data_IF_428109818629
#
_entry.id   IF_428109818629
#
_cell.length_a   1.000
_cell.length_b   1.000
_cell.length_c   1.000
_cell.angle_alpha   90.00
_cell.angle_beta   90.00
_cell.angle_gamma   90.00
#
_symmetry.space_group_name_H-M   'P 1'
#
loop_
_entity.id
_entity.type
_entity.pdbx_description
1 polymer ?
#
# COMPACT_ATOMS: atom_id res chain seq x y z
N UNK A 1 -21.09 18.48 -2.76
CA UNK A 1 -19.64 18.57 -2.31
C UNK A 1 -19.44 19.17 -1.38
N UNK A 2 -19.74 20.52 -1.66
CA UNK A 2 -19.46 21.80 0.09
C UNK A 2 -20.24 21.22 1.51
N UNK A 3 -21.32 20.30 1.30
CA UNK A 3 -21.89 19.47 2.32
C UNK A 3 -21.48 18.70 3.25
N UNK A 4 -21.04 17.94 2.00
CA UNK A 4 -20.04 16.76 2.32
C UNK A 4 -18.81 17.04 2.94
N UNK A 5 -17.87 18.19 2.47
CA UNK A 5 -16.79 18.65 3.47
C UNK A 5 -17.05 19.23 4.86
N UNK A 6 -18.22 19.87 4.91
CA UNK A 6 -18.58 20.54 6.09
C UNK A 6 -18.38 19.37 6.98
N UNK A 7 -19.45 18.36 6.68
CA UNK A 7 -19.80 17.29 7.93
C UNK A 7 -18.56 16.87 7.89
N UNK A 8 -17.49 16.26 7.12
CA UNK A 8 -16.50 15.61 7.29
C UNK A 8 -15.65 16.64 8.18
N UNK A 9 -15.50 17.82 8.12
CA UNK A 9 -14.74 18.80 9.07
C UNK A 9 -15.31 18.49 10.19
N UNK A 10 -16.78 18.97 10.59
CA UNK A 10 -17.11 18.89 11.49
C UNK A 10 -17.15 17.61 12.37
N UNK A 11 -17.14 16.66 11.82
CA UNK A 11 -17.13 15.30 12.68
C UNK A 11 -15.69 15.03 12.54
N UNK A 12 -14.43 15.60 12.19
CA UNK A 12 -13.32 15.63 12.11
C UNK A 12 -12.85 16.51 13.49
N UNK A 13 -13.51 17.89 14.28
CA UNK A 13 -12.76 18.88 15.01
C UNK A 13 -14.14 17.93 16.05
N UNK A 14 -15.13 17.65 15.99
CA UNK A 14 -15.77 16.82 17.42
C UNK A 14 -14.96 15.66 18.04
N UNK A 15 -14.65 14.75 16.87
CA UNK A 15 -14.20 13.61 17.01
C UNK A 15 -12.78 14.22 18.27
N UNK A 16 -12.13 15.28 17.38
CA UNK A 16 -11.07 15.54 18.56
C UNK A 16 -11.08 16.02 19.62
N UNK A 17 -12.56 16.82 19.92
CA UNK A 17 -12.68 17.27 21.60
C UNK A 17 -13.25 16.01 22.23
N UNK A 18 -13.57 15.00 22.05
CA UNK A 18 -14.64 13.82 22.35
C UNK A 18 -13.10 12.54 22.53
N UNK A 19 -12.16 13.08 22.17
CA UNK A 19 -11.02 12.04 21.97
C UNK A 19 -10.09 11.73 23.29
N UNK A 20 -10.10 10.61 23.75
CA UNK A 20 -9.48 10.76 25.49
C UNK A 20 -7.96 11.33 25.52
N UNK A 21 -7.32 11.28 26.17
CA UNK A 21 -6.51 12.16 26.84
C UNK A 21 -5.51 10.90 26.51
N UNK A 22 -5.84 9.99 26.36
CA UNK A 22 -4.78 8.99 26.09
C UNK A 22 -4.31 8.76 24.68
N UNK A 23 -5.42 9.67 23.54
CA UNK A 23 -4.75 9.90 22.15
C UNK A 23 -3.96 11.01 21.83
N UNK A 24 -3.81 12.03 23.04
CA UNK A 24 -3.48 13.26 23.02
C UNK A 24 -1.99 12.63 23.48
N UNK A 25 -1.63 11.53 24.38
CA UNK A 25 -0.42 11.11 24.98
C UNK A 25 0.28 10.75 23.75
N UNK A 26 -0.40 9.62 23.38
CA UNK A 26 0.05 9.10 21.64
C UNK A 26 0.37 9.92 20.45
N UNK A 27 -0.06 11.15 20.23
CA UNK A 27 -0.06 12.11 19.43
C UNK A 27 2.14 12.86 19.72
N UNK A 28 2.01 12.91 21.67
CA UNK A 28 3.20 13.57 21.80
C UNK A 28 4.20 12.25 21.83
N UNK A 29 3.79 11.23 21.92
CA UNK A 29 5.33 10.18 21.36
C UNK A 29 5.28 10.06 20.32
N UNK A 30 5.17 10.60 19.02
CA UNK A 30 5.06 10.74 17.87
C UNK A 30 6.42 11.95 18.31
N UNK A 31 6.30 13.00 18.87
CA UNK A 31 7.89 13.37 19.09
C UNK A 31 9.24 12.70 19.53
N UNK A 32 8.63 11.57 20.18
CA UNK A 32 9.88 10.70 20.53
C UNK A 32 9.45 9.44 20.36
N UNK A 33 9.08 9.59 18.76
CA UNK A 33 9.56 8.02 18.28
C UNK A 33 10.89 7.66 18.13
N UNK A 34 11.59 8.28 18.31
CA UNK A 34 13.25 8.01 17.97
C UNK A 34 13.51 6.93 19.29
N UNK A 35 12.61 7.54 20.57
CA UNK A 35 12.75 6.70 21.93
C UNK A 35 11.97 5.55 22.07
N UNK A 36 11.04 5.15 20.77
CA UNK A 36 9.86 4.04 21.16
C UNK A 36 10.61 3.09 20.60
N UNK A 37 11.09 1.85 21.03
CA UNK A 37 11.55 0.21 21.00
C UNK A 37 10.91 0.02 20.04
N UNK A 38 9.41 0.23 19.81
CA UNK A 38 8.68 -0.79 18.85
C UNK A 38 8.83 -0.24 17.10
N UNK A 39 8.74 1.27 17.64
CA UNK A 39 8.72 2.21 16.43
C UNK A 39 10.53 1.74 15.99
N UNK A 40 11.45 1.84 16.85
CA UNK A 40 13.12 1.58 16.48
C UNK A 40 13.03 0.45 15.57
N UNK A 41 12.48 -0.79 16.09
CA UNK A 41 12.34 -2.34 15.82
C UNK A 41 11.99 -2.44 14.29
N UNK A 42 11.07 -1.88 13.85
CA UNK A 42 10.82 -1.59 13.04
C UNK A 42 12.13 -0.73 12.14
N UNK A 43 12.52 0.37 12.21
CA UNK A 43 13.40 0.99 11.47
C UNK A 43 14.29 0.10 10.90
N UNK A 44 14.83 -0.40 12.37
CA UNK A 44 16.10 -1.12 12.17
C UNK A 44 15.51 -2.60 10.97
N UNK A 45 14.38 -3.67 11.08
CA UNK A 45 14.25 -4.11 10.02
C UNK A 45 14.38 -3.86 8.69
N UNK A 46 13.49 -2.36 8.38
CA UNK A 46 13.80 -1.27 7.09
C UNK A 46 15.55 -1.26 6.61
N UNK A 47 16.15 -1.19 7.73
CA UNK A 47 17.53 -1.24 7.25
C UNK A 47 18.17 -1.83 6.84
N UNK A 48 17.68 -3.66 7.59
CA UNK A 48 17.84 -4.65 7.13
C UNK A 48 17.58 -5.33 5.98
N UNK A 49 16.11 -4.89 5.35
CA UNK A 49 15.49 -4.83 4.31
C UNK A 49 16.58 -4.29 2.67
N UNK A 50 16.96 -2.69 2.95
CA UNK A 50 17.48 -1.80 2.05
C UNK A 50 18.88 -2.23 1.81
N UNK A 51 19.67 -3.28 3.15
CA UNK A 51 20.75 -3.61 2.91
C UNK A 51 20.91 -4.91 1.97
N UNK A 52 20.08 -5.99 2.08
CA UNK A 52 19.34 -6.66 1.49
C UNK A 52 19.56 -6.40 0.06
N UNK A 53 18.42 -5.83 -0.06
CA UNK A 53 18.25 -4.44 -2.33
C UNK A 53 19.44 -4.14 -2.63
N UNK A 54 20.16 -3.18 -1.68
CA UNK A 54 21.57 -3.10 -2.01
C UNK A 54 22.21 -4.08 -2.79
N UNK A 55 22.28 -5.44 -1.76
CA UNK A 55 23.41 -6.25 -2.24
C UNK A 55 22.96 -7.35 -3.19
N UNK A 56 21.62 -7.44 -3.03
CA UNK A 56 20.95 -8.72 -3.75
C UNK A 56 19.84 -7.63 -4.72
N UNK A 57 19.82 -6.75 -5.51
CA UNK A 57 18.85 -5.55 -5.92
C UNK A 57 17.64 -6.22 -6.93
N UNK A 58 18.05 -7.86 -7.80
CA UNK A 58 17.37 -8.42 -8.49
C UNK A 58 16.05 -9.06 -7.81
N UNK A 59 16.78 -9.56 -6.95
CA UNK A 59 15.91 -10.91 -6.40
C UNK A 59 15.58 -10.89 -4.90
N UNK A 60 16.67 -9.85 -3.82
CA UNK A 60 16.43 -10.25 -2.69
C UNK A 60 17.00 -11.16 -2.13
N UNK A 61 16.33 -11.45 -0.60
CA UNK A 61 17.10 -12.67 -0.24
C UNK A 61 15.86 -13.85 -0.16
N UNK A 62 14.70 -13.63 -0.82
CA UNK A 62 13.58 -14.27 -0.70
C UNK A 62 12.91 -14.20 0.83
N UNK A 63 11.81 -14.67 0.61
CA UNK A 63 10.37 -14.18 1.26
C UNK A 63 10.43 -14.43 3.08
N UNK A 64 10.01 -13.66 3.43
CA UNK A 64 10.47 -13.44 4.91
C UNK A 64 12.15 -13.26 4.94
N UNK A 65 13.00 -12.79 4.75
CA UNK A 65 14.35 -12.58 4.69
C UNK A 65 14.87 -11.90 6.01
N UNK A 66 14.27 -10.87 5.80
CA UNK A 66 14.29 -10.15 7.53
C UNK A 66 14.10 -10.57 8.44
N UNK A 67 13.05 -11.93 8.55
CA UNK A 67 12.84 -12.60 9.43
C UNK A 67 14.15 -13.61 10.34
N UNK A 68 15.24 -14.14 9.29
CA UNK A 68 16.14 -15.10 9.34
C UNK A 68 17.04 -14.56 10.40
N UNK A 69 18.04 -15.10 11.65
CA UNK A 69 18.68 -14.65 12.22
C UNK A 69 19.49 -14.69 11.71
N UNK A 70 20.18 -15.67 10.65
CA UNK A 70 21.54 -15.36 9.43
C UNK A 70 21.39 -14.72 8.89
N UNK A 71 20.04 -14.36 7.93
CA UNK A 71 20.21 -13.26 7.40
C UNK A 71 20.18 -11.77 8.01
N UNK A 72 19.70 -12.03 8.65
CA UNK A 72 19.34 -10.22 9.80
C UNK A 72 21.06 -10.19 10.21
N UNK A 73 21.80 -11.33 10.75
CA UNK A 73 23.39 -10.94 11.33
C UNK A 73 24.38 -10.96 10.24
N UNK A 74 23.85 -11.42 9.05
CA UNK A 74 24.64 -10.89 7.96
C UNK A 74 24.89 -9.59 7.94
N UNK A 75 23.22 -8.76 7.56
CA UNK A 75 23.18 -7.67 6.91
C UNK A 75 22.58 -6.42 8.19
N UNK A 76 22.84 -6.73 9.65
CA UNK A 76 22.59 -6.12 11.07
C UNK A 76 23.65 -4.35 10.62
N UNK A 77 24.99 -5.20 10.25
CA UNK A 77 26.27 -4.27 10.03
C UNK A 77 26.86 -3.53 8.72
N UNK A 78 25.99 -4.27 7.77
CA UNK A 78 26.18 -3.31 6.36
C UNK A 78 25.87 -1.82 5.88
N UNK A 79 26.45 -1.03 5.56
CA UNK A 79 26.36 0.25 4.90
C UNK A 79 24.71 0.31 4.77
N UNK A 80 23.85 1.37 5.35
CA UNK A 80 22.71 1.82 4.99
C UNK A 80 22.23 3.28 5.52
N UNK A 81 22.01 3.40 4.37
CA UNK A 81 21.19 5.06 4.76
C UNK A 81 20.92 5.65 5.93
N UNK A 82 20.02 4.30 6.45
CA UNK A 82 19.37 4.20 7.85
C UNK A 82 20.51 4.27 8.68
N UNK A 83 20.36 5.31 10.13
CA UNK A 83 21.57 5.33 11.07
C UNK A 83 21.01 4.56 12.59
N UNK A 84 21.41 3.40 12.54
CA UNK A 84 20.22 2.81 13.78
C UNK A 84 21.66 1.60 14.15
N UNK A 85 21.30 1.82 15.83
CA UNK A 85 21.88 0.75 16.42
C UNK A 85 22.00 -0.74 16.92
N UNK A 86 22.56 -1.17 15.76
CA UNK A 86 21.61 -2.76 15.38
C UNK A 86 21.60 -3.30 16.89
N UNK A 87 23.03 -3.21 17.35
CA UNK A 87 23.39 -3.76 19.05
C UNK A 87 22.16 -4.45 20.06
N UNK A 88 20.97 -3.58 19.34
CA UNK A 88 19.38 -3.63 20.51
C UNK A 88 18.77 -4.29 19.74
N UNK A 89 18.71 -4.50 18.65
CA UNK A 89 17.75 -4.95 18.12
C UNK A 89 17.70 -6.51 16.95
N UNK A 90 16.57 -7.12 17.33
CA UNK A 90 16.76 -8.56 16.92
C UNK A 90 15.88 -8.92 15.58
N UNK A 91 16.47 -10.18 14.81
CA UNK A 91 15.28 -10.02 13.65
C UNK A 91 13.84 -10.50 13.83
N UNK A 92 13.10 -9.19 13.13
CA UNK A 92 11.42 -9.08 13.13
C UNK A 92 11.38 -8.71 11.97
N UNK A 93 9.83 -8.97 11.61
CA UNK A 93 9.05 -8.91 10.67
C UNK A 93 9.17 -6.87 10.11
N UNK A 94 9.31 -6.42 8.69
CA UNK A 94 9.35 -5.13 8.76
C UNK A 94 8.31 -4.39 8.53
N UNK A 95 7.14 -4.54 8.90
CA UNK A 95 5.72 -4.29 9.40
C UNK A 95 5.62 -2.52 8.42
N UNK A 96 5.87 -3.63 6.96
CA UNK A 96 5.71 -2.39 6.10
C UNK A 96 5.73 -3.05 4.72
N UNK A 97 4.79 -3.24 3.89
CA UNK A 97 4.86 -3.80 2.31
C UNK A 97 5.48 -3.44 1.83
N UNK A 98 6.57 -2.19 1.83
CA UNK A 98 6.82 -1.70 0.61
C UNK A 98 8.50 -2.45 1.22
N UNK A 99 8.98 -2.11 2.30
CA UNK A 99 10.37 -2.90 2.84
C UNK A 99 10.22 -4.28 2.94
N UNK A 100 8.88 -5.10 3.36
CA UNK A 100 8.83 -6.15 3.26
C UNK A 100 9.08 -6.95 1.76
N UNK A 101 8.76 -6.21 0.53
CA UNK A 101 8.87 -6.73 -0.52
C UNK A 101 10.28 -6.37 -0.96
N UNK A 102 11.20 -5.14 -0.73
CA UNK A 102 12.17 -4.50 -0.97
C UNK A 102 13.43 -5.46 -0.21
N UNK A 103 13.05 -6.03 0.52
CA UNK A 103 14.10 -7.43 1.25
C UNK A 103 13.92 -8.51 0.47
N UNK A 104 12.33 -8.78 0.63
CA UNK A 104 12.05 -10.47 0.12
C UNK A 104 12.75 -10.39 -1.30
N UNK A 105 12.16 -9.14 -2.49
CA UNK A 105 12.26 -9.39 -3.93
C UNK A 105 13.54 -8.25 -4.71
N UNK A 106 13.86 -7.36 -3.66
CA UNK A 106 14.91 -6.98 -4.36
C UNK A 106 14.16 -4.88 -4.96
N UNK A 107 15.36 -4.59 -5.76
CA UNK A 107 14.11 -3.08 -6.05
C UNK A 107 13.30 -3.74 -7.50
N UNK A 108 13.75 -4.97 -8.41
CA UNK A 108 13.28 -4.55 -9.14
C UNK A 108 11.90 -5.81 -9.16
N UNK A 109 11.74 -6.19 -7.74
CA UNK A 109 10.34 -6.84 -6.99
C UNK A 109 9.38 -5.85 -6.36
N UNK A 110 9.83 -4.78 -5.83
CA UNK A 110 8.99 -3.50 -5.40
C UNK A 110 9.02 -2.67 -6.47
N UNK A 111 9.85 -3.02 -7.73
CA UNK A 111 9.18 -1.84 -8.88
C UNK A 111 7.51 -2.47 -9.49
N UNK A 112 7.62 -3.54 -9.84
CA UNK A 112 6.88 -4.96 -10.40
C UNK A 112 5.53 -4.78 -9.42
N UNK A 113 5.80 -4.83 -8.08
CA UNK A 113 4.88 -4.64 -7.02
C UNK A 113 3.77 -3.47 -7.09
N UNK A 114 4.99 -2.32 -6.99
CA UNK A 114 4.35 -0.58 -7.16
C UNK A 114 3.44 -0.47 -8.84
N UNK A 115 4.14 -1.14 -8.93
CA UNK A 115 3.14 -1.27 -10.97
C UNK A 115 2.02 -1.91 -10.68
N UNK A 116 2.12 -3.44 -10.51
CA UNK A 116 1.06 -3.75 -10.01
C UNK A 116 -0.08 -3.27 -9.45
N UNK A 117 -0.39 -2.55 -7.96
CA UNK A 117 -0.76 -1.67 -7.44
C UNK A 117 -1.45 -0.52 -8.57
N UNK A 118 -0.21 0.03 -9.66
CA UNK A 118 -0.96 1.04 -10.11
C UNK A 118 -1.56 0.93 -11.66
N UNK A 119 -1.88 -0.72 -11.36
CA UNK A 119 -2.82 -1.12 -12.95
C UNK A 119 -4.08 -0.78 -12.42
N UNK A 120 -4.18 -0.92 -11.31
CA UNK A 120 -5.88 -0.82 -11.11
C UNK A 120 -6.16 0.91 -11.51
N UNK A 121 -5.25 1.59 -10.52
CA UNK A 121 -5.24 3.35 -11.11
C UNK A 121 -5.48 3.48 -12.42
N UNK A 122 -4.84 2.62 -13.61
CA UNK A 122 -5.23 3.14 -15.10
C UNK A 122 -6.59 2.56 -15.25
N UNK A 123 -6.38 1.26 -14.96
CA UNK A 123 -8.01 0.32 -14.95
C UNK A 123 -9.26 1.71 -14.76
N UNK A 124 -9.16 2.33 -14.00
CA UNK A 124 -9.68 3.13 -13.29
C UNK A 124 -10.33 4.31 -14.32
N UNK A 125 -9.26 4.83 -14.76
CA UNK A 125 -9.13 5.87 -16.00
C UNK A 125 -9.59 5.26 -17.09
N UNK A 126 -9.32 4.47 -17.80
CA UNK A 126 -10.10 3.70 -18.52
C UNK A 126 -11.43 3.39 -18.18
N UNK A 127 -12.08 3.35 -17.87
CA UNK A 127 -13.42 3.09 -16.82
C UNK A 127 -13.79 4.33 -17.12
N UNK A 128 -13.78 5.23 -16.26
CA UNK A 128 -14.22 6.49 -17.14
C UNK A 128 -14.23 7.11 -18.13
N UNK A 129 -13.09 6.85 -19.03
CA UNK A 129 -13.04 7.45 -20.44
C UNK A 129 -13.81 6.69 -21.19
N UNK A 130 -13.90 5.64 -20.89
CA UNK A 130 -15.20 4.68 -21.44
C UNK A 130 -16.98 5.69 -21.21
N UNK A 131 -17.17 5.66 -19.77
CA UNK A 131 -18.17 6.04 -19.15
C UNK A 131 -18.49 7.48 -19.85
N UNK A 132 -17.54 8.30 -20.26
CA UNK A 132 -17.84 9.44 -20.53
C UNK A 132 -18.05 9.27 -22.12
N UNK A 133 -17.71 8.14 -22.77
CA UNK A 133 -17.72 8.39 -23.89
C UNK A 133 -19.22 7.48 -24.58
N UNK A 134 -19.73 6.39 -24.02
CA UNK A 134 -21.25 5.81 -23.43
C UNK A 134 -22.27 6.43 -23.17
N UNK A 135 -21.99 6.96 -21.79
CA UNK A 135 -22.80 7.55 -20.92
C UNK A 135 -23.37 6.19 -20.33
N UNK A 136 -22.91 5.45 -20.43
CA UNK A 136 -23.23 4.26 -19.66
C UNK A 136 -22.35 3.15 -18.98
N UNK A 137 -22.32 2.04 -17.71
CA UNK A 137 -21.67 1.87 -16.93
C UNK A 137 -21.63 2.81 -15.63
N UNK A 138 -22.14 3.68 -15.13
CA UNK A 138 -22.01 3.89 -13.94
C UNK A 138 -21.80 2.83 -12.58
N UNK A 139 -22.06 2.03 -12.64
CA UNK A 139 -22.13 0.61 -11.74
C UNK A 139 -20.45 0.72 -11.57
N UNK A 140 -19.92 0.36 -12.95
CA UNK A 140 -18.53 -0.14 -13.13
C UNK A 140 -17.47 1.54 -12.66
N UNK A 141 -17.99 2.63 -13.19
CA UNK A 141 -17.17 3.86 -12.28
C UNK A 141 -17.47 4.04 -10.87
N UNK A 142 -18.37 3.69 -10.79
CA UNK A 142 -18.70 3.58 -9.19
C UNK A 142 -17.79 2.46 -8.04
N UNK A 143 -18.49 1.38 -8.87
CA UNK A 143 -16.96 0.20 -8.69
C UNK A 143 -15.54 -0.03 -8.65
N UNK A 144 -15.09 0.99 -9.64
CA UNK A 144 -14.06 1.09 -9.51
C UNK A 144 -13.16 2.37 -8.76
N UNK A 145 -14.24 3.33 -8.21
CA UNK A 145 -13.89 5.03 -7.65
C UNK A 145 -13.86 4.34 -6.20
N UNK A 146 -14.66 3.02 -5.47
CA UNK A 146 -14.45 2.22 -4.30
C UNK A 146 -13.77 1.50 -4.11
N UNK A 147 -13.43 0.51 -4.81
CA UNK A 147 -11.83 -0.49 -5.20
C UNK A 147 -10.42 -0.03 -5.14
N UNK A 148 -10.43 1.61 -5.69
CA UNK A 148 -9.14 1.95 -5.77
C UNK A 148 -9.12 2.84 -4.31
N UNK A 149 -9.97 3.76 -4.15
CA UNK A 149 -10.13 3.86 -2.57
C UNK A 149 -9.82 3.08 -1.40
N UNK A 150 -9.93 1.55 -1.29
CA UNK A 150 -9.97 0.69 -0.58
C UNK A 150 -8.06 0.45 -0.58
N UNK A 151 -7.70 0.33 -2.30
CA UNK A 151 -6.86 0.00 -2.45
C UNK A 151 -5.43 1.49 -2.00
N UNK A 152 -5.96 2.56 -2.06
CA UNK A 152 -4.92 3.48 -1.00
C UNK A 152 -5.36 3.73 0.26
N UNK A 153 -6.50 2.87 1.25
CA UNK A 153 -6.22 2.81 2.01
C UNK A 153 -5.25 1.69 2.61
N UNK A 154 -4.75 0.59 1.66
CA UNK A 154 -4.28 -0.38 2.00
C UNK A 154 -2.88 0.06 1.61
N UNK A 155 -2.71 0.78 0.68
CA UNK A 155 -1.29 1.16 0.58
C UNK A 155 -0.84 1.87 1.79
N UNK A 156 -1.78 3.17 2.07
CA UNK A 156 -1.59 3.73 3.70
C UNK A 156 -1.31 3.02 4.78
N UNK A 157 -1.90 2.05 5.14
CA UNK A 157 -2.08 1.42 6.20
C UNK A 157 -1.06 0.20 6.27
N UNK A 158 -0.80 -0.14 4.74
CA UNK A 158 0.25 -1.00 4.64
C UNK A 158 1.78 -0.70 4.87
N UNK A 159 1.71 0.92 4.78
CA UNK A 159 3.13 1.80 5.16
C UNK A 159 3.44 0.99 6.80
N UNK A 160 2.89 0.53 7.55
CA UNK A 160 2.85 0.14 8.98
C UNK A 160 2.79 -1.50 9.06
N UNK A 161 2.07 -1.83 8.28
CA UNK A 161 1.90 -3.54 8.19
C UNK A 161 2.75 -4.45 7.54
N UNK A 162 3.19 -5.68 7.65
CA UNK A 162 4.05 -6.56 6.34
C UNK A 162 2.08 -7.54 6.07
N UNK A 163 2.09 -6.78 4.87
CA UNK A 163 0.70 -7.60 4.16
C UNK A 163 0.48 -7.22 2.63
N UNK A 164 2.34 -7.42 2.15
CA UNK A 164 2.54 -7.62 0.88
C UNK A 164 1.81 -8.37 0.38
N UNK A 165 1.53 -9.30 0.87
CA UNK A 165 1.35 -10.91 -0.08
C UNK A 165 -0.28 -11.04 0.20
N UNK A 166 -1.00 -10.26 0.76
CA UNK A 166 -2.57 -10.18 1.17
C UNK A 166 -3.26 -10.83 -0.13
N UNK A 167 -3.63 -11.87 -0.12
CA UNK A 167 -4.29 -12.74 -1.43
C UNK A 167 -5.55 -11.12 -1.81
N UNK A 168 -6.03 -10.99 -0.68
CA UNK A 168 -7.43 -10.24 -1.43
C UNK A 168 -6.73 -9.12 -2.62
N UNK A 169 -6.09 -8.43 -1.79
CA UNK A 169 -5.28 -7.10 -2.66
C UNK A 169 -5.02 -7.84 -4.20
N UNK A 170 -4.44 -8.77 -4.20
CA UNK A 170 -4.04 -9.26 -5.50
C UNK A 170 -5.64 -9.35 -6.45
N UNK A 171 -6.86 -9.96 -5.90
CA UNK A 171 -8.19 -10.35 -5.95
C UNK A 171 -8.85 -9.05 -6.60
N UNK A 172 -8.81 -7.98 -6.20
CA UNK A 172 -9.35 -6.88 -5.87
C UNK A 172 -8.60 -5.90 -7.39
N UNK A 173 -7.02 -5.85 -7.60
CA UNK A 173 -6.45 -5.35 -8.15
C UNK A 173 -7.22 -5.80 -9.99
N UNK A 174 -7.17 -7.10 -9.54
CA UNK A 174 -7.59 -8.34 -10.96
C UNK A 174 -8.76 -7.87 -11.01
N UNK A 175 -9.83 -7.58 -10.16
CA UNK A 175 -11.11 -7.57 -10.80
C UNK A 175 -11.14 -5.84 -11.26
N UNK A 176 -10.77 -4.77 -10.46
CA UNK A 176 -10.58 -3.77 -11.27
C UNK A 176 -9.88 -3.68 -12.77
N UNK A 177 -9.18 -4.51 -12.83
CA UNK A 177 -8.46 -4.50 -14.32
C UNK A 177 -9.44 -4.89 -15.27
N UNK A 178 -9.98 -6.06 -15.07
CA UNK A 178 -11.42 -6.89 -15.69
C UNK A 178 -12.48 -5.53 -16.35
N UNK A 179 -12.91 -4.39 -15.39
CA UNK A 179 -13.73 -3.96 -15.60
C UNK A 179 -13.68 -2.85 -17.00
N UNK A 180 -12.60 -1.99 -17.43
CA UNK A 180 -12.88 -1.54 -18.81
C UNK A 180 -13.25 -2.81 -20.09
N UNK A 181 -12.69 -3.90 -19.99
CA UNK A 181 -13.02 -4.73 -21.17
C UNK A 181 -14.50 -5.07 -20.87
N UNK A 182 -15.19 -5.41 -19.91
CA UNK A 182 -16.73 -5.84 -19.58
C UNK A 182 -17.56 -4.48 -20.00
N UNK A 183 -17.27 -3.28 -19.57
CA UNK A 183 -17.99 -2.11 -19.82
C UNK A 183 -17.72 -1.65 -21.73
N UNK A 184 -16.80 -2.56 -22.19
CA UNK A 184 -16.63 -2.08 -23.27
C UNK A 184 -17.46 -3.15 -24.25
N UNK A 185 -17.72 -4.24 -23.73
CA UNK A 185 -18.00 -5.60 -24.14
C UNK A 185 -19.72 -5.52 -24.45
N UNK A 186 -20.53 -4.67 -23.44
CA UNK A 186 -21.66 -3.85 -22.90
C UNK A 186 -21.92 -3.06 -24.21
N UNK A 187 -20.97 -2.09 -23.92
CA UNK A 187 -21.41 -1.02 -25.11
C UNK A 187 -21.18 -1.73 -26.39
N UNK A 188 -19.98 -2.48 -26.95
CA UNK A 188 -20.78 -2.94 -28.38
C UNK A 188 -21.91 -3.76 -28.38
N UNK A 189 -22.37 -4.73 -27.54
CA UNK A 189 -23.98 -5.02 -27.31
C UNK A 189 -24.61 -3.82 -27.65
N UNK A 190 -24.76 -2.97 -27.08
CA UNK A 190 -25.99 -1.96 -27.33
C UNK A 190 -26.13 -1.52 -28.38
N UNK A 191 -24.54 -0.97 -29.18
CA UNK A 191 -24.76 -0.07 -30.61
C UNK A 191 -25.38 -1.00 -31.34
N UNK A 192 -24.86 -2.68 -31.60
CA UNK A 192 -25.40 -3.76 -32.09
C UNK A 192 -27.16 -3.67 -32.11
N UNK A 193 -27.36 -3.35 -30.99
CA UNK A 193 -29.12 -3.83 -30.82
C UNK A 193 -29.79 -2.42 -31.22
N UNK A 194 -28.91 -1.81 -31.44
CA UNK A 194 -29.79 0.02 -31.83
C UNK A 194 -29.39 -0.16 -33.81
N UNK A 195 -28.93 -1.09 -34.40
CA UNK A 195 -28.48 -1.43 -36.03
C UNK A 195 -29.44 -2.27 -36.51
N UNK A 196 -30.39 -2.97 -35.65
CA UNK A 196 -31.16 -4.21 -36.06
C UNK A 196 -32.69 -3.83 -35.82
#
# INVERSE_FOLDING_TARGET
KLVSLLIVTVLAFGGVQVAPERWFDRIETIQTAGEDESFMNRVAAWRVSASIASDHPVFGAGFNAVQIPWIWDQYKDYPSIFSVDMSKYSPKAAHSIYFQVLGDLGYVGLLLFLTLLGTAFVARARVKRIYKKTGHGLWALDLSNAGCLSLVAFMAAGAGVSLAYFELVYLLIVMLSLLPSIMQAEADKLVDLVRT
#
